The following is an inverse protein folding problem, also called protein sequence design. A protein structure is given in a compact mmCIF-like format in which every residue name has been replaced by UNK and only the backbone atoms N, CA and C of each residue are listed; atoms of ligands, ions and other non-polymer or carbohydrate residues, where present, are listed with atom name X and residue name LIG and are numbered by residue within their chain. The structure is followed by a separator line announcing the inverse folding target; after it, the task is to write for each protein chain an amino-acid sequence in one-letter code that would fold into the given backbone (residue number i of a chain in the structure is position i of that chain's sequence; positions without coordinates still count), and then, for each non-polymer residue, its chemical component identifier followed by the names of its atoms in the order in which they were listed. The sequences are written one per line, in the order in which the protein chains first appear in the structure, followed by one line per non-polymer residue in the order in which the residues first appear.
data_IF_321910963112
#
_entry.id   IF_321910963112
#
_cell.length_a   1.000
_cell.length_b   1.000
_cell.length_c   1.000
_cell.angle_alpha   90.00
_cell.angle_beta   90.00
_cell.angle_gamma   90.00
#
_symmetry.space_group_name_H-M   'P 1'
#
loop_
_entity.id
_entity.type
_entity.pdbx_description
1 polymer ?
#
# COMPACT_ATOMS: atom_id res chain seq x y z
N UNK A 1 21.63 5.97 12.59
CA UNK A 1 20.75 5.13 11.55
C UNK A 1 19.99 6.17 10.63
N UNK A 2 20.07 6.15 9.46
CA UNK A 2 19.40 6.98 8.69
C UNK A 2 17.91 6.94 8.54
N UNK A 3 16.99 7.51 8.97
CA UNK A 3 15.70 7.77 8.22
C UNK A 3 15.42 7.24 6.69
N UNK A 4 15.28 5.98 6.47
CA UNK A 4 15.28 6.05 4.65
C UNK A 4 13.88 5.82 4.38
N UNK A 5 13.38 6.80 3.73
CA UNK A 5 12.15 7.26 3.18
C UNK A 5 11.84 6.60 2.50
N UNK A 6 10.07 6.36 2.13
CA UNK A 6 9.48 5.55 1.41
C UNK A 6 10.06 5.41 -0.17
N UNK A 7 9.88 7.23 -0.30
CA UNK A 7 10.06 7.80 -1.75
C UNK A 7 11.66 7.68 -2.35
N UNK A 8 12.43 7.05 -1.71
CA UNK A 8 13.94 6.72 -2.03
C UNK A 8 13.51 5.35 -2.46
N UNK A 9 12.33 4.35 -2.26
CA UNK A 9 11.67 2.83 -2.96
C UNK A 9 11.14 2.92 -3.53
N UNK A 10 10.60 3.75 -3.95
CA UNK A 10 9.48 4.10 -5.28
C UNK A 10 9.74 4.68 -6.02
N UNK A 11 9.89 3.71 -7.38
CA UNK A 11 9.72 4.09 -8.74
C UNK A 11 8.74 5.09 -9.21
N UNK A 12 7.48 4.61 -9.35
CA UNK A 12 6.31 4.78 -9.79
C UNK A 12 5.59 4.55 -8.50
N UNK A 13 4.10 5.58 -9.09
CA UNK A 13 3.28 5.39 -7.81
C UNK A 13 1.70 6.05 -8.94
N UNK A 14 0.98 5.13 -9.03
CA UNK A 14 -0.23 5.37 -10.06
C UNK A 14 -1.48 4.81 -9.17
N UNK A 15 -2.59 5.90 -9.24
CA UNK A 15 -3.81 5.98 -8.99
C UNK A 15 -4.85 5.19 -10.12
N UNK A 16 -5.50 3.80 -9.60
CA UNK A 16 -5.76 3.21 -10.63
C UNK A 16 -7.50 3.57 -10.51
N UNK A 17 -8.00 3.85 -11.34
CA UNK A 17 -9.82 4.32 -11.08
C UNK A 17 -10.21 2.98 -11.64
N UNK A 18 -10.92 2.49 -10.55
CA UNK A 18 -12.07 1.11 -10.14
C UNK A 18 -13.65 1.51 -10.15
N UNK A 19 -14.34 0.63 -10.19
CA UNK A 19 -15.45 0.52 -10.41
C UNK A 19 -16.14 -0.20 -9.22
N UNK A 20 -17.27 -0.62 -8.43
CA UNK A 20 -17.86 -1.03 -7.86
C UNK A 20 -17.18 -0.80 -6.09
N UNK A 21 -16.60 0.12 -6.10
CA UNK A 21 -15.88 0.88 -4.94
C UNK A 21 -15.22 -0.05 -3.89
N UNK A 22 -14.61 -0.76 -5.39
CA UNK A 22 -12.66 -1.44 -5.06
C UNK A 22 -11.93 -0.35 -4.26
N UNK A 23 -11.50 -1.07 -3.63
CA UNK A 23 -10.06 -0.18 -3.38
C UNK A 23 -9.10 -1.59 -2.65
N UNK A 24 -8.13 -1.58 -3.72
CA UNK A 24 -6.70 -2.46 -3.35
C UNK A 24 -5.37 -1.68 -3.55
N UNK A 25 -4.46 -2.45 -2.43
CA UNK A 25 -3.32 -1.83 -2.79
C UNK A 25 -2.49 -2.82 -2.87
N UNK A 26 -1.35 -2.40 -4.29
CA UNK A 26 -0.75 -3.45 -4.79
C UNK A 26 0.95 -3.16 -5.05
N UNK A 27 1.43 -3.72 -4.70
CA UNK A 27 3.31 -3.12 -5.10
C UNK A 27 3.37 -4.55 -5.49
N UNK A 28 4.11 -4.07 -7.08
CA UNK A 28 5.20 -5.03 -7.84
C UNK A 28 4.39 -6.24 -8.38
N UNK A 29 2.75 -6.07 -8.54
CA UNK A 29 1.89 -6.89 -8.79
C UNK A 29 0.97 -8.06 -7.79
N UNK A 30 1.34 -7.51 -6.44
CA UNK A 30 1.27 -8.44 -5.11
C UNK A 30 0.42 -7.53 -4.24
N UNK A 31 -0.69 -7.80 -4.34
CA UNK A 31 -1.79 -6.82 -3.59
C UNK A 31 -1.74 -7.34 -1.96
N UNK A 32 -1.71 -6.38 -1.48
CA UNK A 32 -1.19 -5.96 0.17
C UNK A 32 -2.22 -6.15 0.94
N UNK A 33 -3.26 -5.43 0.05
CA UNK A 33 -4.49 -4.92 0.77
C UNK A 33 -5.88 -4.89 -0.58
N UNK A 34 -6.81 -5.78 0.18
CA UNK A 34 -8.29 -5.65 -0.51
C UNK A 34 -9.04 -5.05 0.36
N UNK A 35 -9.83 -3.93 0.55
CA UNK A 35 -11.73 -3.62 1.03
C UNK A 35 -12.09 -5.06 0.62
N UNK A 36 -12.47 -5.48 -0.26
CA UNK A 36 -13.13 -6.85 -0.73
C UNK A 36 -12.90 -7.97 0.34
N UNK A 37 -11.69 -7.92 0.13
CA UNK A 37 -11.26 -9.35 1.47
C UNK A 37 -11.84 -9.18 2.57
N UNK A 38 -11.09 -7.98 3.54
CA UNK A 38 -11.33 -7.21 4.71
C UNK A 38 -12.82 -7.08 4.90
N UNK A 39 -13.77 -6.88 4.01
CA UNK A 39 -15.13 -6.06 4.11
C UNK A 39 -14.84 -4.90 4.88
N UNK A 40 -13.62 -4.19 5.02
CA UNK A 40 -13.15 -2.74 5.76
C UNK A 40 -12.81 -1.76 4.70
N UNK A 41 -12.71 -0.34 4.52
CA UNK A 41 -11.43 0.15 4.18
C UNK A 41 -10.36 0.05 5.29
N UNK A 42 -9.30 0.33 4.70
CA UNK A 42 -8.13 0.42 5.34
C UNK A 42 -8.21 1.39 6.32
N UNK A 43 -7.56 1.65 7.88
CA UNK A 43 -7.42 2.69 8.48
C UNK A 43 -6.10 3.39 8.64
N UNK A 44 -5.99 4.49 9.22
CA UNK A 44 -5.31 5.86 9.06
C UNK A 44 -3.75 5.09 9.24
N UNK A 45 -3.11 4.95 9.03
CA UNK A 45 -1.60 4.98 8.28
C UNK A 45 -1.72 3.09 8.49
N UNK A 46 -2.22 1.89 8.34
CA UNK A 46 -2.49 0.59 7.61
C UNK A 46 -1.70 0.63 6.25
N UNK A 47 -1.82 1.27 5.43
CA UNK A 47 -1.31 1.33 4.04
C UNK A 47 0.24 1.61 4.12
N UNK A 48 0.43 2.63 4.73
CA UNK A 48 1.81 2.98 5.25
C UNK A 48 2.79 1.91 5.97
N UNK A 49 2.10 1.55 6.93
CA UNK A 49 2.41 0.31 7.71
C UNK A 49 2.88 -1.01 6.21
N UNK A 50 1.99 -1.45 6.22
CA UNK A 50 1.81 -2.62 4.82
C UNK A 50 2.91 -2.62 3.94
N UNK A 51 3.21 -1.03 3.73
CA UNK A 51 4.33 -0.87 2.26
C UNK A 51 5.56 -0.80 2.97
N UNK A 52 5.54 -0.36 4.29
CA UNK A 52 7.10 -0.48 5.07
C UNK A 52 7.32 -1.82 5.14
N UNK A 53 6.28 -2.53 5.75
CA UNK A 53 7.14 -4.24 5.88
C UNK A 53 7.36 -4.68 4.69
N UNK A 54 6.23 -4.41 3.71
CA UNK A 54 7.10 -5.34 2.34
C UNK A 54 8.31 -4.68 1.90
N UNK A 55 8.70 -3.49 1.91
CA UNK A 55 9.84 -2.60 1.61
C UNK A 55 11.29 -3.34 2.75
N UNK A 56 10.81 -3.78 3.93
CA UNK A 56 11.95 -3.94 5.04
C UNK A 56 12.28 -2.79 5.60
N UNK A 57 11.56 -1.71 5.82
CA UNK A 57 12.11 -0.32 5.97
C UNK A 57 12.10 0.19 7.59
N UNK A 58 11.95 0.88 8.66
CA UNK A 58 11.16 1.15 9.59
C UNK A 58 10.81 2.18 9.89
#
# INVERSE_FOLDING_TARGET
MGNRSVEEHVGSFKMIPSDNGRFEFEVDGEVLFSKKELGRHADPGEISGLLKEHLKIA
#
